data_IF_201351191859
#
_entry.id   IF_201351191859
#
_cell.length_a   1.000
_cell.length_b   1.000
_cell.length_c   1.000
_cell.angle_alpha   90.00
_cell.angle_beta   90.00
_cell.angle_gamma   90.00
#
_symmetry.space_group_name_H-M   'P 1'
#
loop_
_entity.id
_entity.type
_entity.pdbx_description
1 polymer ?
#
# COMPACT_ATOMS: atom_id res chain seq x y z
N UNK A 1 10.76 18.77 -7.96
CA UNK A 1 11.33 19.15 -7.10
C UNK A 1 10.65 17.66 -5.71
N UNK A 2 11.57 17.20 -4.92
CA UNK A 2 11.00 16.07 -4.71
C UNK A 2 10.57 16.70 -3.17
N UNK A 3 9.48 16.30 -2.65
CA UNK A 3 9.66 16.80 -0.82
C UNK A 3 9.24 15.54 -0.38
N UNK A 4 10.03 15.67 0.73
CA UNK A 4 9.92 14.71 1.76
C UNK A 4 8.88 15.17 3.12
N UNK A 5 8.03 14.90 3.35
CA UNK A 5 7.53 15.19 4.79
C UNK A 5 7.62 14.31 5.68
N UNK A 6 8.32 14.53 7.01
CA UNK A 6 8.36 13.46 8.20
C UNK A 6 7.66 14.35 9.05
N UNK A 7 6.36 14.08 9.19
CA UNK A 7 5.73 14.56 10.67
C UNK A 7 5.90 13.79 11.73
N UNK A 8 6.48 13.87 12.36
CA UNK A 8 6.93 13.25 14.13
C UNK A 8 5.89 13.04 15.24
N UNK A 9 4.61 13.31 14.31
CA UNK A 9 3.57 12.60 14.76
C UNK A 9 2.83 11.72 14.58
N UNK A 10 3.07 10.78 13.14
CA UNK A 10 2.36 9.71 12.76
C UNK A 10 3.45 9.33 11.53
N UNK A 11 3.09 7.84 11.78
CA UNK A 11 3.41 6.69 10.61
C UNK A 11 3.57 6.53 8.88
N UNK A 12 3.48 7.95 8.57
CA UNK A 12 3.27 8.11 6.97
C UNK A 12 4.44 8.63 6.69
N UNK A 13 4.97 8.04 5.69
CA UNK A 13 5.94 8.05 4.02
C UNK A 13 4.82 8.48 3.33
N UNK A 14 5.13 10.17 2.72
CA UNK A 14 4.48 10.91 1.97
C UNK A 14 5.37 11.04 0.45
N UNK A 15 5.23 10.72 -0.84
CA UNK A 15 6.26 10.90 -1.96
C UNK A 15 5.40 11.78 -3.34
N UNK A 16 5.23 13.06 -3.69
CA UNK A 16 5.08 13.87 -4.87
C UNK A 16 6.12 13.50 -5.91
N UNK A 17 5.42 13.32 -6.95
CA UNK A 17 5.87 12.79 -8.37
C UNK A 17 5.51 13.85 -9.10
N UNK A 18 4.87 14.55 -9.25
CA UNK A 18 4.55 16.03 -9.98
C UNK A 18 3.02 15.04 -10.70
N UNK A 19 3.40 15.93 -12.46
CA UNK A 19 2.24 15.35 -13.61
C UNK A 19 3.18 13.97 -13.95
N UNK A 20 2.73 13.22 -14.03
CA UNK A 20 3.09 12.04 -14.82
C UNK A 20 2.47 11.66 -16.22
N UNK A 21 3.27 12.37 -17.54
CA UNK A 21 2.31 11.75 -19.29
C UNK A 21 1.75 10.45 -19.09
N UNK A 22 0.91 10.78 -20.21
CA UNK A 22 0.59 9.20 -20.71
C UNK A 22 1.12 8.52 -21.03
N UNK A 23 1.43 7.28 -20.72
CA UNK A 23 2.31 6.09 -21.39
C UNK A 23 3.39 6.39 -20.38
N UNK A 24 3.82 6.88 -19.45
CA UNK A 24 5.16 7.26 -18.78
C UNK A 24 4.98 6.07 -17.37
N UNK A 25 5.91 5.56 -17.10
CA UNK A 25 6.17 4.52 -16.01
C UNK A 25 6.95 5.00 -15.00
N UNK A 26 6.73 5.50 -13.76
CA UNK A 26 7.22 5.79 -12.24
C UNK A 26 7.29 4.19 -11.72
N UNK A 27 8.55 4.14 -10.88
CA UNK A 27 8.98 2.49 -10.35
C UNK A 27 9.42 3.59 -8.56
N UNK A 28 8.57 3.37 -7.23
CA UNK A 28 8.68 3.46 -6.33
C UNK A 28 9.32 2.55 -5.52
N UNK A 29 10.55 2.40 -5.13
CA UNK A 29 11.06 1.40 -4.41
C UNK A 29 11.10 1.79 -2.73
N UNK A 30 10.35 1.28 -2.08
CA UNK A 30 10.66 1.21 -0.63
C UNK A 30 10.96 0.17 0.26
N UNK A 31 12.07 0.81 1.31
CA UNK A 31 12.81 -0.12 2.08
C UNK A 31 12.34 0.09 3.14
N UNK A 32 12.01 -0.93 3.99
CA UNK A 32 11.70 -0.53 5.50
C UNK A 32 12.14 -2.02 6.14
N UNK A 33 12.03 -1.96 7.94
CA UNK A 33 12.53 -3.12 9.10
C UNK A 33 11.50 -2.31 10.17
N UNK A 34 10.86 -3.67 10.09
CA UNK A 34 9.85 -4.03 11.53
C UNK A 34 10.51 -4.89 12.38
N UNK A 35 10.06 -5.00 13.69
CA UNK A 35 10.05 -5.80 14.98
C UNK A 35 8.31 -6.43 14.47
N UNK A 36 8.57 -7.87 14.77
CA UNK A 36 7.55 -8.15 14.57
C UNK A 36 6.70 -9.18 15.74
N UNK A 37 5.60 -8.56 16.08
CA UNK A 37 4.90 -9.12 17.12
C UNK A 37 5.18 -10.87 17.66
N UNK A 38 5.08 -10.98 18.82
CA UNK A 38 4.82 -12.13 18.84
C UNK A 38 4.34 -12.35 19.81
N UNK A 39 3.28 -13.49 19.93
CA UNK A 39 2.29 -13.83 20.48
C UNK A 39 2.34 -14.73 21.52
N UNK A 40 1.47 -14.45 22.46
CA UNK A 40 2.00 -15.32 24.14
C UNK A 40 1.97 -16.87 23.56
N UNK A 41 1.47 -17.34 22.65
CA UNK A 41 1.64 -18.77 22.51
C UNK A 41 3.45 -19.27 21.67
N UNK A 42 4.34 -18.03 21.61
CA UNK A 42 5.13 -18.02 20.84
C UNK A 42 5.45 -18.01 19.35
N UNK A 43 4.22 -17.89 18.38
CA UNK A 43 4.02 -17.49 17.48
C UNK A 43 4.37 -16.23 16.52
N UNK A 44 4.86 -15.90 15.73
CA UNK A 44 5.21 -14.52 15.30
C UNK A 44 4.11 -13.86 14.29
N UNK A 45 3.30 -12.69 13.92
CA UNK A 45 2.51 -12.39 13.40
C UNK A 45 2.88 -11.48 12.35
N UNK A 46 2.66 -11.48 11.13
CA UNK A 46 2.96 -9.99 10.35
C UNK A 46 1.72 -10.06 9.68
N UNK A 47 1.53 -8.79 9.56
CA UNK A 47 0.22 -8.15 8.99
C UNK A 47 1.09 -6.82 7.67
N UNK A 48 0.56 -7.37 6.63
CA UNK A 48 0.55 -6.38 5.77
C UNK A 48 -0.89 -5.98 5.24
N UNK A 49 -0.69 -4.96 5.74
CA UNK A 49 -2.24 -4.02 5.21
C UNK A 49 -2.60 -4.10 3.73
N UNK A 50 -4.04 -4.08 3.60
CA UNK A 50 -4.27 -3.96 1.99
C UNK A 50 -4.18 -2.75 1.22
N UNK A 51 -3.33 -1.69 1.66
CA UNK A 51 -3.58 -0.56 1.72
C UNK A 51 -2.72 0.05 0.47
N UNK A 52 -1.97 -1.03 -0.19
CA UNK A 52 -1.39 -0.53 -1.68
C UNK A 52 -2.35 -0.81 -3.02
N UNK A 53 -3.50 -0.51 -2.55
CA UNK A 53 -4.30 -0.16 -3.64
C UNK A 53 -4.02 1.88 -3.59
N UNK A 54 -3.87 1.96 -5.12
CA UNK A 54 -3.67 3.51 -4.95
C UNK A 54 -5.14 4.25 -4.81
N UNK A 55 -5.23 5.23 -3.98
CA UNK A 55 -6.61 6.19 -4.23
C UNK A 55 -6.60 6.98 -5.43
N UNK A 56 -7.54 6.83 -6.31
CA UNK A 56 -8.50 7.55 -7.34
C UNK A 56 -9.50 8.35 -6.86
N UNK A 57 -9.12 9.74 -6.76
CA UNK A 57 -9.72 10.64 -6.49
C UNK A 57 -10.89 10.34 -7.63
N UNK A 58 -11.94 10.55 -7.70
CA UNK A 58 -13.01 10.30 -8.92
C UNK A 58 -12.69 11.84 -9.23
N UNK A 59 -12.39 11.84 -10.64
CA UNK A 59 -11.88 13.68 -11.62
C UNK A 59 -13.51 13.56 -11.72
N UNK A 60 -13.62 14.38 -10.90
CA UNK A 60 -15.44 14.54 -10.77
C UNK A 60 -16.50 14.80 -12.09
N UNK A 61 -17.40 14.09 -12.20
CA UNK A 61 -18.19 13.19 -13.41
C UNK A 61 -18.42 14.82 -14.05
N UNK A 62 -17.85 15.36 -15.19
CA UNK A 62 -18.52 15.95 -15.73
C UNK A 62 -20.00 15.48 -16.37
N UNK A 63 -20.63 15.37 -15.82
CA UNK A 63 -22.62 14.81 -15.93
C UNK A 63 -22.59 16.12 -17.38
N UNK A 64 -22.42 15.86 -18.78
CA UNK A 64 -23.32 16.82 -19.55
C UNK A 64 -24.69 16.89 -18.86
N UNK A 65 -24.98 17.87 -18.77
CA UNK A 65 -26.83 18.02 -18.88
C UNK A 65 -26.64 19.42 -19.86
N UNK A 66 -27.56 19.34 -20.73
CA UNK A 66 -27.73 20.84 -21.51
C UNK A 66 -29.15 20.60 -21.05
N UNK A 67 -29.62 21.69 -20.29
CA UNK A 67 -30.89 22.70 -21.50
C UNK A 67 -31.09 24.23 -20.03
N UNK A 68 -30.51 24.99 -21.44
CA UNK A 68 -30.97 26.43 -21.04
C UNK A 68 -31.72 27.42 -20.15
N UNK A 69 -31.49 28.12 -19.76
CA UNK A 69 -31.60 29.26 -19.90
C UNK A 69 -31.00 31.01 -18.94
N UNK A 70 -30.39 31.49 -19.81
CA UNK A 70 -30.26 33.22 -19.34
C UNK A 70 -29.59 34.21 -18.23
N UNK A 71 -28.95 34.90 -19.02
CA UNK A 71 -28.37 36.31 -18.74
C UNK A 71 -27.23 36.08 -17.41
N UNK A 72 -25.90 36.60 -18.17
CA UNK A 72 -25.47 38.11 -18.21
C UNK A 72 -23.66 37.83 -18.57
N UNK A 73 -23.52 38.22 -19.67
CA UNK A 73 -22.37 38.27 -20.64
C UNK A 73 -21.14 38.75 -19.08
N UNK A 74 -20.10 38.00 -18.89
CA UNK A 74 -18.93 38.76 -19.69
C UNK A 74 -17.56 37.94 -19.45
N UNK A 75 -17.31 37.79 -20.81
CA UNK A 75 -16.41 37.49 -21.83
C UNK A 75 -14.92 37.94 -20.93
N UNK A 76 -13.93 36.65 -20.24
CA UNK A 76 -12.99 36.89 -20.73
C UNK A 76 -12.30 36.04 -20.36
N UNK A 77 -11.54 35.30 -21.03
CA UNK A 77 -10.57 33.77 -21.22
C UNK A 77 -9.57 34.34 -20.08
N UNK A 78 -9.39 33.26 -19.38
CA UNK A 78 -8.29 33.12 -18.00
C UNK A 78 -7.74 31.77 -17.61
N UNK A 79 -6.99 31.10 -18.71
CA UNK A 79 -6.32 30.07 -17.69
C UNK A 79 -5.44 30.90 -17.19
N UNK A 80 -5.58 30.80 -15.64
CA UNK A 80 -4.83 31.62 -14.78
C UNK A 80 -4.80 30.96 -13.39
N UNK A 81 -3.54 30.00 -13.40
CA UNK A 81 -2.61 29.76 -12.29
C UNK A 81 -2.88 31.18 -11.17
N UNK A 82 -3.75 30.83 -10.09
CA UNK A 82 -3.62 31.96 -9.32
C UNK A 82 -2.80 31.47 -8.77
N UNK A 83 -1.68 31.71 -8.18
CA UNK A 83 -0.40 32.09 -7.44
C UNK A 83 -0.94 32.70 -6.49
N UNK A 84 -1.79 32.75 -5.41
CA UNK A 84 -1.77 33.68 -4.11
C UNK A 84 -2.58 33.58 -3.39
N UNK A 85 -2.55 32.53 -2.29
CA UNK A 85 -2.59 32.91 -1.06
C UNK A 85 -1.92 31.67 0.13
N UNK A 86 -0.26 32.52 0.40
CA UNK A 86 0.53 31.47 1.29
C UNK A 86 -0.06 31.89 2.58
N UNK A 87 -1.05 30.77 3.03
CA UNK A 87 -1.49 30.34 4.66
C UNK A 87 -1.92 29.01 4.52
N UNK A 88 -0.64 27.77 4.98
CA UNK A 88 -1.18 26.54 6.00
C UNK A 88 -2.49 26.27 5.19
N UNK A 89 -2.59 25.58 4.71
CA UNK A 89 -3.65 24.49 4.09
C UNK A 89 -2.51 23.35 3.72
N UNK A 90 -1.68 23.33 3.87
CA UNK A 90 -0.81 21.60 4.09
C UNK A 90 -2.61 20.49 4.43
N UNK A 91 -2.79 20.42 3.42
CA UNK A 91 -4.09 19.39 3.68
C UNK A 91 -3.01 18.17 4.44
N UNK A 92 -4.11 18.19 5.73
CA UNK A 92 -3.63 16.91 6.48
C UNK A 92 -3.06 15.83 5.90
N UNK A 93 -2.51 15.27 5.63
CA UNK A 93 -1.71 14.08 4.86
C UNK A 93 -2.27 13.09 5.56
N UNK A 94 -2.49 13.07 6.99
CA UNK A 94 -3.39 11.97 7.23
C UNK A 94 -5.01 11.89 7.65
N UNK A 95 -5.59 12.92 7.43
CA UNK A 95 -6.66 12.94 7.01
C UNK A 95 -7.33 11.71 6.00
N UNK A 96 -6.30 11.61 4.72
CA UNK A 96 -6.49 10.82 4.22
C UNK A 96 -5.74 9.25 4.25
N UNK A 97 -5.44 9.43 5.55
CA UNK A 97 -5.30 7.60 6.03
C UNK A 97 -7.21 7.43 6.52
N UNK A 98 -7.83 8.43 7.06
CA UNK A 98 -9.73 7.87 7.49
C UNK A 98 -10.39 7.70 6.10
N UNK A 99 -9.90 8.61 4.99
CA UNK A 99 -10.71 8.22 3.74
C UNK A 99 -10.29 6.57 3.11
N UNK A 100 -11.90 6.55 2.65
CA UNK A 100 -12.31 4.84 1.96
C UNK A 100 -11.05 5.12 0.81
N UNK A 101 -10.07 4.23 0.48
CA UNK A 101 -9.29 3.47 -0.56
C UNK A 101 -10.34 3.05 -2.06
N UNK A 102 -10.59 3.45 -2.79
CA UNK A 102 -10.50 3.12 -3.92
C UNK A 102 -10.09 2.91 -4.93
N UNK A 103 -9.85 1.73 -5.92
CA UNK A 103 -9.12 2.11 -7.11
C UNK A 103 -10.38 1.23 -7.83
N UNK A 104 -10.61 1.64 -9.12
CA UNK A 104 -11.63 1.00 -10.17
C UNK A 104 -11.15 -0.01 -10.93
N UNK A 105 -9.85 0.51 -10.35
CA UNK A 105 -8.67 -0.31 -12.22
C UNK A 105 -7.95 -1.84 -10.85
N UNK A 106 -8.09 -3.17 -11.84
CA UNK A 106 -7.23 -4.25 -11.16
C UNK A 106 -5.56 -3.75 -11.50
N UNK A 107 -5.08 -3.96 -10.32
CA UNK A 107 -3.55 -4.05 -10.66
C UNK A 107 -2.97 -5.42 -10.29
N UNK A 108 -1.62 -5.91 -10.82
CA UNK A 108 -1.20 -7.11 -10.65
C UNK A 108 -0.74 -6.67 -9.70
N UNK A 109 -0.51 -7.87 -8.75
CA UNK A 109 0.24 -7.83 -6.91
C UNK A 109 0.89 -8.90 -6.69
N UNK A 110 1.68 -8.84 -6.55
CA UNK A 110 3.14 -10.18 -6.46
C UNK A 110 3.75 -10.08 -5.09
N UNK A 111 3.08 -10.87 -4.31
CA UNK A 111 3.81 -11.02 -2.86
C UNK A 111 4.57 -12.07 -2.60
N UNK A 112 6.35 -11.67 -1.90
CA UNK A 112 6.69 -13.01 -1.71
C UNK A 112 7.23 -12.45 -0.50
N UNK A 113 7.21 -13.74 0.85
CA UNK A 113 8.15 -13.30 2.01
C UNK A 113 9.21 -14.47 2.17
N UNK A 114 10.35 -13.80 2.47
CA UNK A 114 11.15 -15.11 2.99
C UNK A 114 11.71 -14.97 4.35
N UNK A 115 11.12 -16.05 5.15
CA UNK A 115 11.32 -16.33 6.44
C UNK A 115 12.72 -17.13 6.73
N UNK A 116 13.98 -16.23 6.78
CA UNK A 116 14.73 -16.57 7.50
C UNK A 116 15.43 -16.93 9.20
N UNK A 117 15.09 -18.07 9.41
CA UNK A 117 15.08 -18.54 11.02
C UNK A 117 16.34 -19.16 11.41
N UNK A 118 16.57 -19.00 13.04
CA UNK A 118 17.45 -19.50 13.57
C UNK A 118 17.44 -20.78 13.96
N UNK A 119 15.97 -21.56 13.57
CA UNK A 119 15.23 -22.70 13.83
C UNK A 119 14.46 -23.33 12.58
N UNK A 120 14.31 -24.49 12.84
CA UNK A 120 13.22 -24.86 11.69
C UNK A 120 11.70 -24.80 12.04
N UNK A 121 11.47 -23.97 10.89
CA UNK A 121 9.48 -23.55 11.22
C UNK A 121 8.67 -25.06 11.50
N UNK A 122 7.72 -24.84 12.34
CA UNK A 122 7.17 -25.88 12.55
C UNK A 122 5.44 -25.94 11.65
N UNK A 123 5.62 -24.53 10.87
CA UNK A 123 4.30 -23.89 9.99
C UNK A 123 4.36 -22.79 9.53
N UNK A 124 3.88 -22.68 8.80
CA UNK A 124 3.35 -21.35 8.66
C UNK A 124 2.25 -21.63 7.93
N UNK A 125 1.27 -20.34 8.16
CA UNK A 125 -0.22 -20.28 7.98
C UNK A 125 -0.59 -19.06 7.39
N UNK A 126 -1.70 -18.78 6.63
CA UNK A 126 -2.36 -17.51 6.91
C UNK A 126 -3.78 -17.55 7.20
N UNK A 127 -4.87 -16.75 8.14
CA UNK A 127 -5.96 -16.89 8.33
C UNK A 127 -7.09 -15.77 6.93
N UNK A 128 -6.29 -15.01 6.19
CA UNK A 128 -6.79 -14.34 5.33
C UNK A 128 -6.67 -14.89 3.74
N UNK A 129 -5.69 -15.53 3.48
CA UNK A 129 -5.02 -16.05 2.03
C UNK A 129 -4.60 -17.22 1.90
N UNK A 130 -5.17 -18.19 0.76
CA UNK A 130 -4.29 -19.04 0.67
C UNK A 130 -2.79 -18.87 0.08
N UNK A 131 -2.10 -20.01 0.93
CA UNK A 131 -0.40 -19.25 0.57
C UNK A 131 0.21 -20.60 0.25
N UNK A 132 1.23 -20.67 -0.68
CA UNK A 132 2.23 -22.08 -0.64
C UNK A 132 3.48 -21.24 -0.41
N UNK A 133 4.25 -22.35 0.37
CA UNK A 133 5.23 -22.35 1.42
C UNK A 133 6.37 -23.52 0.51
N UNK A 134 7.42 -22.80 0.36
CA UNK A 134 8.35 -23.54 -0.58
C UNK A 134 9.73 -23.36 -0.04
N UNK A 135 10.61 -24.82 0.12
CA UNK A 135 11.84 -24.55 0.22
C UNK A 135 12.60 -24.50 -0.80
N UNK A 136 14.35 -24.61 -0.68
CA UNK A 136 15.27 -24.88 -2.01
C UNK A 136 15.45 -25.96 -1.41
N UNK A 137 15.15 -26.83 -3.37
CA UNK A 137 15.29 -28.16 -2.66
C UNK A 137 16.74 -28.97 -2.25
N UNK A 138 17.62 -27.55 -2.42
CA UNK A 138 18.76 -27.90 -2.07
C UNK A 138 19.51 -27.33 -0.51
N UNK A 139 18.39 -27.55 -0.09
CA UNK A 139 18.52 -26.83 1.78
C UNK A 139 18.55 -28.31 2.21
N UNK A 140 19.91 -28.28 3.29
CA UNK A 140 19.50 -29.16 4.51
C UNK A 140 18.49 -29.18 5.24
N UNK A 141 18.01 -27.69 5.62
CA UNK A 141 16.75 -27.61 6.35
C UNK A 141 15.89 -26.70 6.04
N UNK A 142 14.92 -26.43 6.75
CA UNK A 142 13.76 -25.50 6.46
C UNK A 142 13.88 -24.28 6.72
N UNK A 143 15.15 -24.04 7.37
CA UNK A 143 15.70 -22.44 7.96
C UNK A 143 15.71 -21.06 6.72
N UNK A 144 15.28 -21.28 5.56
CA UNK A 144 14.81 -20.60 4.50
C UNK A 144 13.41 -21.61 3.96
N UNK A 145 12.67 -20.49 3.92
CA UNK A 145 11.09 -20.44 3.58
C UNK A 145 10.54 -19.65 2.65
N UNK A 146 10.27 -19.69 1.09
CA UNK A 146 10.02 -19.11 0.52
C UNK A 146 8.50 -19.19 0.45
N UNK A 147 7.29 -17.69 1.16
CA UNK A 147 6.23 -17.54 1.21
C UNK A 147 5.51 -16.95 -0.41
N UNK A 148 4.50 -17.08 -0.53
CA UNK A 148 4.22 -17.10 -1.69
C UNK A 148 2.33 -16.80 -1.79
N UNK A 149 1.55 -16.12 -2.46
CA UNK A 149 -0.14 -16.19 -2.46
C UNK A 149 0.01 -17.16 -2.88
N UNK A 150 -1.45 -18.06 -3.03
CA UNK A 150 -1.67 -19.27 -4.49
C UNK A 150 -2.47 -19.16 -5.20
N UNK A 151 -3.39 -17.94 -4.77
CA UNK A 151 -4.17 -17.48 -5.42
C UNK A 151 -3.99 -15.62 -5.83
N UNK A 152 -4.78 -15.24 -6.54
CA UNK A 152 -4.74 -13.29 -6.87
C UNK A 152 -5.12 -12.98 -5.60
N UNK A 153 -4.92 -11.66 -5.32
CA UNK A 153 -5.21 -10.87 -4.15
C UNK A 153 -6.70 -10.10 -4.55
N UNK A 154 -7.21 -10.32 -3.63
CA UNK A 154 -8.59 -9.59 -4.00
C UNK A 154 -8.81 -8.33 -3.26
N UNK A 155 -7.51 -7.58 -2.87
CA UNK A 155 -7.54 -6.63 -2.33
C UNK A 155 -8.75 -5.74 -1.40
N UNK A 156 -9.50 -7.00 -0.88
CA UNK A 156 -10.59 -6.65 0.08
C UNK A 156 -10.30 -6.65 1.71
N UNK A 157 -8.59 -7.08 1.89
CA UNK A 157 -8.21 -7.95 3.30
C UNK A 157 -6.96 -7.37 3.42
N UNK A 158 -6.39 -7.17 4.56
CA UNK A 158 -4.72 -7.31 4.85
C UNK A 158 -4.32 -9.14 4.84
N UNK A 159 -3.03 -9.21 3.70
CA UNK A 159 -2.27 -10.34 3.91
C UNK A 159 -1.77 -10.17 5.44
N UNK A 160 -2.04 -11.64 6.22
CA UNK A 160 -1.69 -12.15 7.67
C UNK A 160 -0.83 -13.21 7.40
N UNK A 161 -0.11 -13.65 7.65
CA UNK A 161 1.13 -14.53 8.16
C UNK A 161 1.18 -14.59 9.66
N UNK A 162 0.82 -15.57 9.79
CA UNK A 162 1.48 -16.55 11.32
C UNK A 162 2.43 -17.71 11.25
N UNK A 163 4.03 -17.27 11.64
CA UNK A 163 4.92 -17.80 11.90
C UNK A 163 5.20 -18.70 12.61
N UNK A 164 5.03 -20.37 12.79
CA UNK A 164 5.16 -20.80 14.08
C UNK A 164 6.72 -21.38 14.42
N UNK A 165 7.45 -21.10 15.07
CA UNK A 165 8.85 -21.64 15.28
C UNK A 165 8.64 -22.87 15.78
N UNK A 166 9.99 -23.72 15.86
CA UNK A 166 9.56 -25.11 16.28
C UNK A 166 10.05 -24.29 17.94
N UNK A 167 10.19 -25.43 18.80
CA UNK A 167 11.07 -25.41 19.88
C UNK A 167 12.17 -25.33 20.27
N UNK A 168 13.11 -24.39 20.58
CA UNK A 168 14.39 -25.13 20.55
C UNK A 168 14.46 -25.24 21.87
N UNK A 169 15.09 -27.02 21.68
CA UNK A 169 15.68 -28.05 22.46
C UNK A 169 17.06 -27.49 22.94
N UNK A 170 17.04 -26.22 24.13
CA UNK A 170 18.07 -26.14 24.90
C UNK A 170 18.85 -27.07 25.27
#
# INVERSE_FOLDING_TARGET
>A
HFVLDEDLERIVFAVSFGIIPPFEIVTVLINTSLELQTLPNGTVKLLLPSLFVPRLVPSGTDEQNPIENQLKSKDRHRCGFNHQDQNGNLFCLAKLLDDEVTNPTTYDFSFQLEIRAPCLLAGVESPTHSIRADADPSAFCASSVMITLAEEHTFDKPVEIIIHPSEQKY
#
